data_IF_608246929935
#
_entry.id   IF_608246929935
#
_cell.length_a   1.000
_cell.length_b   1.000
_cell.length_c   1.000
_cell.angle_alpha   90.00
_cell.angle_beta   90.00
_cell.angle_gamma   90.00
#
_symmetry.space_group_name_H-M   'P 1'
#
loop_
_entity.id
_entity.type
_entity.pdbx_description
1 polymer ?
#
# COMPACT_ATOMS: atom_id res chain seq x y z
N UNK A 1 6.57 18.73 19.61
CA UNK A 1 7.32 17.71 18.76
C UNK A 1 6.76 16.08 18.99
N UNK A 2 5.76 15.85 18.18
CA UNK A 2 4.99 14.74 18.36
C UNK A 2 5.92 13.76 16.75
N UNK A 3 6.17 12.63 17.55
CA UNK A 3 6.88 11.56 16.74
C UNK A 3 5.56 10.74 15.96
N UNK A 4 5.93 10.39 14.65
CA UNK A 4 4.68 9.89 13.69
C UNK A 4 5.21 8.50 14.31
N UNK A 5 3.98 7.74 15.10
CA UNK A 5 3.55 6.65 15.19
C UNK A 5 3.91 5.92 13.63
N UNK A 6 4.52 5.29 12.86
CA UNK A 6 4.11 4.83 11.36
C UNK A 6 4.04 3.35 11.83
N UNK A 7 2.70 2.95 11.15
CA UNK A 7 2.24 1.61 11.88
C UNK A 7 2.91 0.60 11.43
N UNK A 8 3.14 -0.41 12.33
CA UNK A 8 4.31 -1.39 12.20
C UNK A 8 3.91 -2.48 11.05
N UNK A 9 4.67 -2.01 9.93
CA UNK A 9 4.17 -3.56 9.09
C UNK A 9 4.43 -4.80 9.98
N UNK A 10 3.51 -5.99 9.78
CA UNK A 10 3.53 -7.45 10.05
C UNK A 10 4.18 -7.40 11.31
N UNK A 11 3.97 -7.09 12.24
CA UNK A 11 4.61 -7.50 13.69
C UNK A 11 4.79 -9.49 13.91
N UNK A 12 4.63 -10.39 13.11
CA UNK A 12 5.44 -11.38 13.00
C UNK A 12 6.73 -11.34 14.04
N UNK A 13 6.54 -11.73 15.25
CA UNK A 13 8.16 -11.71 16.05
C UNK A 13 9.16 -12.56 15.51
N UNK A 14 10.31 -12.31 15.56
CA UNK A 14 11.46 -13.12 14.47
C UNK A 14 10.97 -14.30 15.02
N UNK A 15 10.82 -15.07 15.69
CA UNK A 15 10.95 -16.20 16.40
C UNK A 15 9.80 -17.26 15.26
N UNK A 16 8.93 -16.67 15.08
CA UNK A 16 7.70 -16.81 14.22
C UNK A 16 7.88 -16.54 13.04
N UNK A 17 9.35 -16.29 12.38
CA UNK A 17 9.76 -16.29 11.28
C UNK A 17 10.19 -17.14 10.31
N UNK A 18 10.44 -17.80 9.02
CA UNK A 18 10.86 -18.78 8.50
C UNK A 18 12.17 -17.80 7.91
N UNK A 19 13.78 -18.46 8.31
CA UNK A 19 14.47 -17.65 7.13
C UNK A 19 14.55 -18.43 5.87
N UNK A 20 14.67 -18.60 4.89
CA UNK A 20 14.98 -18.57 3.54
C UNK A 20 16.02 -17.34 3.00
N UNK A 21 16.74 -18.17 1.80
CA UNK A 21 17.75 -17.96 0.96
C UNK A 21 17.32 -17.68 -0.58
N UNK A 22 17.50 -16.38 -0.90
CA UNK A 22 17.12 -15.89 -2.16
C UNK A 22 18.54 -15.02 -2.52
N UNK A 23 18.85 -16.10 -4.20
CA UNK A 23 19.65 -15.34 -4.95
C UNK A 23 19.26 -14.49 -5.56
N UNK A 24 19.84 -12.96 -5.76
CA UNK A 24 20.00 -12.00 -6.48
C UNK A 24 21.25 -11.34 -7.04
N UNK A 25 20.67 -10.64 -8.24
CA UNK A 25 22.04 -10.27 -8.73
C UNK A 25 22.73 -8.82 -7.81
N UNK A 26 23.71 -8.79 -7.93
CA UNK A 26 24.55 -8.38 -6.82
C UNK A 26 24.20 -6.61 -7.47
N UNK A 27 23.58 -6.30 -8.42
CA UNK A 27 23.36 -4.92 -8.53
C UNK A 27 21.96 -4.68 -7.89
N UNK A 28 21.15 -5.43 -8.39
CA UNK A 28 19.78 -5.60 -7.22
C UNK A 28 19.61 -5.50 -6.39
N UNK A 29 20.96 -6.08 -5.59
CA UNK A 29 20.63 -6.06 -3.83
C UNK A 29 21.54 -4.49 -3.56
N UNK A 30 21.98 -4.40 -4.18
CA UNK A 30 23.18 -3.30 -3.40
C UNK A 30 21.64 -1.86 -4.08
N UNK A 31 21.01 -1.80 -4.94
CA UNK A 31 20.10 -0.59 -4.94
C UNK A 31 19.04 -0.82 -4.15
N UNK A 32 18.53 -1.56 -3.84
CA UNK A 32 17.88 -2.64 -2.97
C UNK A 32 18.17 -1.72 -1.70
N UNK A 33 19.34 -2.54 -1.34
CA UNK A 33 20.04 -1.03 0.35
C UNK A 33 20.01 0.09 0.02
N UNK A 34 20.32 0.58 -1.15
CA UNK A 34 20.30 2.01 -1.33
C UNK A 34 18.80 2.48 -0.64
N UNK A 35 17.96 2.20 -1.32
CA UNK A 35 16.47 2.02 -1.50
C UNK A 35 16.32 1.76 0.39
N UNK A 36 16.41 1.27 1.10
CA UNK A 36 15.86 1.02 2.35
C UNK A 36 16.58 1.98 3.36
N UNK A 37 17.34 2.72 3.05
CA UNK A 37 17.62 3.92 4.30
C UNK A 37 17.73 3.30 5.52
N UNK A 38 16.92 3.68 6.36
CA UNK A 38 16.45 3.51 7.94
C UNK A 38 15.56 2.37 8.12
N UNK A 39 15.41 2.08 6.92
CA UNK A 39 13.73 0.91 7.49
C UNK A 39 14.73 -0.65 7.12
N UNK A 40 15.78 -0.63 6.63
CA UNK A 40 16.77 -1.79 6.49
C UNK A 40 16.16 -2.59 5.39
N UNK A 41 17.27 -3.45 5.04
CA UNK A 41 17.35 -3.96 3.74
C UNK A 41 15.86 -5.43 3.95
N UNK A 42 16.55 -5.95 4.94
CA UNK A 42 15.27 -6.85 5.21
C UNK A 42 13.70 -6.77 5.20
N UNK A 43 13.61 -5.52 5.99
CA UNK A 43 12.02 -5.27 6.01
C UNK A 43 11.26 -4.82 4.47
N UNK A 44 12.57 -4.13 3.89
CA UNK A 44 12.22 -3.76 2.24
C UNK A 44 12.04 -4.94 1.35
N UNK A 45 12.85 -5.72 1.32
CA UNK A 45 12.31 -7.16 0.85
C UNK A 45 11.01 -7.69 1.17
N UNK A 46 10.78 -7.57 2.79
CA UNK A 46 9.69 -8.25 2.95
C UNK A 46 8.54 -7.35 2.33
N UNK A 47 8.75 -6.27 2.48
CA UNK A 47 7.35 -5.37 2.23
C UNK A 47 7.13 -5.32 0.46
N UNK A 48 8.27 -5.60 -0.11
CA UNK A 48 8.18 -6.04 -1.14
C UNK A 48 7.65 -7.38 -2.07
N UNK A 49 8.04 -8.64 -1.12
CA UNK A 49 7.30 -9.50 -1.05
C UNK A 49 5.72 -9.75 -1.03
N UNK A 50 5.41 -8.92 -0.26
CA UNK A 50 3.99 -9.31 0.47
C UNK A 50 3.12 -8.06 -0.26
N UNK A 51 3.46 -6.91 -0.79
CA UNK A 51 3.08 -6.37 -2.08
C UNK A 51 2.62 -6.97 -3.00
N UNK A 52 3.93 -7.93 -3.54
CA UNK A 52 3.65 -8.84 -4.79
C UNK A 52 2.64 -9.54 -4.45
N UNK A 53 2.60 -10.23 -3.16
CA UNK A 53 1.44 -11.38 -3.13
C UNK A 53 0.03 -10.44 -2.74
N UNK A 54 -0.40 -9.78 -2.54
CA UNK A 54 -1.19 -8.93 -1.97
C UNK A 54 -1.73 -8.67 -3.43
N UNK A 55 -0.67 -8.07 -4.36
CA UNK A 55 -1.47 -7.40 -6.13
C UNK A 55 -2.04 -9.33 -6.56
N UNK A 56 -1.60 -10.19 -6.04
CA UNK A 56 -1.63 -11.39 -6.51
C UNK A 56 -2.88 -12.61 -6.48
N UNK A 57 -2.97 -12.36 -4.98
CA UNK A 57 -3.94 -13.02 -4.17
C UNK A 57 -5.10 -12.54 -4.25
N UNK A 58 -5.93 -10.79 -4.60
CA UNK A 58 -7.06 -10.69 -4.36
C UNK A 58 -7.15 -10.62 -3.15
N UNK A 59 -6.61 -10.42 -2.00
CA UNK A 59 -6.99 -10.34 -0.43
C UNK A 59 -5.90 -8.85 -0.48
N UNK A 60 -6.60 -7.86 -1.01
CA UNK A 60 -5.97 -6.17 -0.32
C UNK A 60 -6.04 -6.26 0.87
N UNK A 61 -5.35 -6.22 1.75
CA UNK A 61 -5.31 -5.26 3.16
C UNK A 61 -5.35 -3.54 2.17
N UNK A 62 -6.03 -2.67 2.89
CA UNK A 62 -5.48 -1.15 2.50
C UNK A 62 -4.21 -0.66 3.51
N UNK A 63 -3.39 -0.54 2.74
CA UNK A 63 -1.73 -0.21 3.56
C UNK A 63 -2.09 1.74 2.85
N UNK A 64 -3.27 2.07 2.20
CA UNK A 64 -2.79 3.33 1.86
C UNK A 64 -3.53 4.03 2.96
N UNK A 65 -2.99 4.58 3.67
CA UNK A 65 -3.95 5.41 4.65
C UNK A 65 -4.33 7.10 3.62
N UNK A 66 -5.57 7.46 4.12
CA UNK A 66 -6.62 8.63 3.20
C UNK A 66 -4.87 10.02 3.45
N UNK A 67 -4.26 9.68 4.47
CA UNK A 67 -3.25 10.93 4.28
C UNK A 67 -2.50 11.04 3.03
N UNK A 68 -1.90 9.71 2.67
CA UNK A 68 -1.28 9.57 1.38
C UNK A 68 -1.79 9.83 0.13
N UNK A 69 -2.83 10.30 -0.01
CA UNK A 69 -3.88 10.88 -1.14
C UNK A 69 -3.54 12.11 -1.66
N UNK A 70 -2.53 12.84 -2.29
CA UNK A 70 -2.38 14.32 -2.73
C UNK A 70 -3.36 14.29 -3.76
N UNK A 71 -3.39 13.90 -4.39
CA UNK A 71 -4.57 14.25 -5.70
C UNK A 71 -5.63 13.38 -6.05
N UNK A 72 -6.90 13.58 -6.63
CA UNK A 72 -7.61 13.05 -7.01
C UNK A 72 -8.45 13.15 -8.15
N UNK A 73 -8.61 12.30 -9.01
CA UNK A 73 -9.63 12.51 -10.59
C UNK A 73 -10.99 11.21 -10.03
N UNK A 74 -12.20 11.57 -10.93
CA UNK A 74 -12.94 10.86 -11.08
C UNK A 74 -12.64 10.14 -12.44
N UNK A 75 -12.47 8.91 -12.18
CA UNK A 75 -13.21 7.29 -13.27
C UNK A 75 -14.11 6.44 -13.11
N UNK A 76 -14.30 5.69 -13.67
CA UNK A 76 -15.31 4.53 -14.05
C UNK A 76 -14.42 3.12 -14.33
N UNK A 77 -14.57 2.06 -13.20
CA UNK A 77 -13.91 1.09 -13.38
C UNK A 77 -14.24 -0.06 -14.78
N UNK A 78 -12.91 -0.32 -15.39
CA UNK A 78 -13.28 -1.68 -16.76
C UNK A 78 -13.54 -2.92 -15.88
N UNK A 79 -12.95 -3.07 -15.01
CA UNK A 79 -12.52 -4.15 -14.41
C UNK A 79 -12.88 -4.59 -12.61
N UNK A 80 -13.28 -5.73 -12.35
CA UNK A 80 -13.64 -5.03 -10.78
C UNK A 80 -12.19 -5.25 -10.31
N UNK A 81 -12.27 -4.09 -9.45
CA UNK A 81 -11.09 -3.09 -8.75
C UNK A 81 -11.26 -3.26 -6.61
N UNK A 82 -10.66 -3.23 -6.49
CA UNK A 82 -10.92 -3.27 -4.94
C UNK A 82 -10.12 -1.45 -3.97
N UNK A 83 -10.98 -0.86 -3.71
CA UNK A 83 -10.86 0.49 -2.65
C UNK A 83 -9.09 0.36 -1.89
N UNK A 84 -8.05 1.12 -2.64
CA UNK A 84 -7.23 1.49 -1.82
C UNK A 84 -6.70 2.09 -0.56
N UNK A 85 -8.58 2.48 0.12
CA UNK A 85 -8.64 2.56 1.27
C UNK A 85 -9.56 1.93 2.93
N UNK A 86 -10.23 0.83 1.83
CA UNK A 86 -11.49 0.58 2.64
C UNK A 86 -11.81 -0.82 1.93
N UNK A 87 -11.06 -1.34 1.06
CA UNK A 87 -11.10 -2.82 0.57
C UNK A 87 -12.07 -3.12 0.13
N UNK A 88 -12.99 -1.90 -0.13
CA UNK A 88 -14.38 -2.74 -0.87
C UNK A 88 -14.34 -2.55 -2.07
N UNK A 89 -14.87 -3.65 -2.89
CA UNK A 89 -15.08 -3.89 -3.96
C UNK A 89 -16.03 -3.19 -5.06
N UNK A 90 -15.07 -3.28 -6.28
CA UNK A 90 -15.77 -1.86 -6.93
C UNK A 90 -15.47 -2.83 -8.39
N UNK A 91 -17.34 -2.43 -9.10
CA UNK A 91 -17.40 -3.54 -9.79
C UNK A 91 -16.87 -2.95 -11.42
N UNK A 92 -17.01 -3.60 -12.27
CA UNK A 92 -16.90 -3.48 -13.40
C UNK A 92 -18.35 -2.39 -14.38
N UNK A 93 -17.80 -0.98 -14.95
CA UNK A 93 -18.64 0.18 -15.16
C UNK A 93 -18.95 0.68 -13.98
N UNK A 94 -18.48 0.81 -12.44
CA UNK A 94 -19.28 1.36 -11.28
C UNK A 94 -17.98 2.78 -11.53
N UNK A 95 -18.86 3.65 -11.32
CA UNK A 95 -17.92 5.03 -10.82
C UNK A 95 -17.18 4.83 -9.78
N UNK A 96 -16.06 5.74 -10.35
CA UNK A 96 -14.89 5.07 -9.04
C UNK A 96 -14.02 6.68 -8.67
N UNK A 97 -12.80 6.81 -8.16
CA UNK A 97 -11.68 7.70 -8.01
C UNK A 97 -10.61 7.44 -7.91
N UNK A 98 -9.76 7.86 -8.79
CA UNK A 98 -8.34 7.58 -9.04
C UNK A 98 -7.70 8.49 -7.98
N UNK A 99 -7.08 8.00 -6.52
CA UNK A 99 -5.86 8.55 -6.21
C UNK A 99 -4.44 8.48 -6.74
N UNK A 100 -4.24 9.66 -6.26
CA UNK A 100 -2.31 9.64 -7.01
C UNK A 100 -2.06 9.90 -4.94
N UNK A 101 -0.66 8.67 -5.09
CA UNK A 101 -0.16 8.37 -3.65
C UNK A 101 1.06 9.43 -3.37
N UNK A 102 1.28 10.08 -2.65
CA UNK A 102 2.50 10.79 -2.14
C UNK A 102 3.61 10.00 -2.81
N UNK A 103 3.96 8.78 -3.02
CA UNK A 103 4.86 7.87 -3.59
C UNK A 103 4.77 8.22 -5.44
N UNK A 104 3.58 8.47 -5.83
CA UNK A 104 3.16 8.91 -7.31
C UNK A 104 2.45 7.80 -7.86
N UNK A 105 1.99 6.70 -6.95
CA UNK A 105 0.94 5.44 -7.42
C UNK A 105 -0.06 6.25 -7.48
N UNK A 106 -0.83 5.22 -8.98
CA UNK A 106 -2.44 5.29 -9.02
C UNK A 106 -2.87 4.52 -8.37
N UNK A 107 -3.88 4.74 -7.63
CA UNK A 107 -4.91 4.23 -6.75
C UNK A 107 -6.20 3.91 -6.77
N UNK A 108 -7.17 2.75 -7.16
CA UNK A 108 -8.44 2.86 -6.87
C UNK A 108 -9.32 3.35 -5.29
N UNK A 109 -10.06 4.19 -5.20
CA UNK A 109 -11.07 4.58 -4.18
C UNK A 109 -12.10 4.45 -4.69
N UNK A 110 -13.15 3.89 -3.51
CA UNK A 110 -15.24 3.81 -3.52
C UNK A 110 -14.99 5.17 -3.63
N UNK A 111 -16.57 6.00 -4.04
CA UNK A 111 -17.30 6.69 -4.05
C UNK A 111 -16.89 7.02 -2.46
N UNK A 112 -16.65 8.33 -1.94
CA UNK A 112 -17.01 8.68 -0.88
C UNK A 112 -15.55 8.05 0.52
N UNK A 113 -14.96 7.50 0.07
CA UNK A 113 -13.85 7.18 0.61
C UNK A 113 -12.40 8.03 1.13
N UNK A 114 -13.15 9.17 0.40
CA UNK A 114 -11.67 10.77 0.61
C UNK A 114 -12.74 11.39 1.51
N UNK A 115 -13.98 11.36 1.74
CA UNK A 115 -15.15 12.25 2.54
C UNK A 115 -14.54 12.06 3.91
N UNK A 116 -14.59 13.59 4.83
CA UNK A 116 -14.77 13.91 6.04
C UNK A 116 -15.48 13.63 7.09
N UNK A 117 -15.91 12.79 7.46
CA UNK A 117 -16.76 13.47 8.45
C UNK A 117 -16.85 14.10 9.35
N UNK A 118 -17.19 15.72 9.11
CA UNK A 118 -16.70 17.01 9.93
C UNK A 118 -17.80 16.76 10.86
N UNK A 119 -18.20 16.38 11.81
CA UNK A 119 -19.10 16.31 13.00
C UNK A 119 -19.08 17.55 13.33
N UNK A 120 -19.67 18.56 12.97
CA UNK A 120 -20.30 20.37 13.68
C UNK A 120 -20.28 19.98 14.60
N UNK A 121 -19.25 20.56 15.38
CA UNK A 121 -19.34 20.96 17.32
C UNK A 121 -20.43 22.33 17.38
#
# INVERSE_FOLDING_TARGET
>A
MQTINRPSIHRTPTTEMEVTSIRLERDLKEKLKGLAGNQGYQALIRDVLWNYVWQKSGEYEPQVARDDIRASMNAIAQQEERCALTGEVIHPHEQMVIGLTTQGELVPLSLGSLSQHYIEH
#
